data_IF_334840899674
#
_entry.id   IF_334840899674
#
_cell.length_a   1.000
_cell.length_b   1.000
_cell.length_c   1.000
_cell.angle_alpha   90.00
_cell.angle_beta   90.00
_cell.angle_gamma   90.00
#
_symmetry.space_group_name_H-M   'P 1'
#
loop_
_entity.id
_entity.type
_entity.pdbx_description
1 polymer ?
#
# COMPACT_ATOMS: atom_id res chain seq x y z
N UNK A 1 -40.50 -85.16 34.60
CA UNK A 1 -39.81 -84.46 35.09
C UNK A 1 -38.84 -84.27 35.65
N UNK A 2 -38.33 -83.02 35.42
CA UNK A 2 -36.73 -82.46 36.03
C UNK A 2 -35.97 -81.98 34.41
N UNK A 3 -35.70 -80.84 33.95
CA UNK A 3 -34.77 -80.56 33.31
C UNK A 3 -33.66 -80.40 33.50
N UNK A 4 -32.76 -80.55 32.75
CA UNK A 4 -30.94 -80.26 33.03
C UNK A 4 -30.52 -79.50 31.52
N UNK A 5 -30.45 -78.48 31.72
CA UNK A 5 -29.95 -77.77 30.68
C UNK A 5 -28.44 -77.55 30.77
N UNK A 6 -27.57 -77.99 29.97
CA UNK A 6 -26.18 -77.63 30.45
C UNK A 6 -25.78 -76.65 29.37
N UNK A 7 -25.21 -75.74 29.45
CA UNK A 7 -24.94 -74.53 28.74
C UNK A 7 -23.60 -74.60 28.30
N UNK A 8 -23.17 -74.42 26.61
CA UNK A 8 -21.76 -74.42 26.15
C UNK A 8 -21.23 -72.77 26.56
N UNK A 9 -19.57 -73.32 26.83
CA UNK A 9 -19.14 -72.13 27.19
C UNK A 9 -18.93 -71.04 26.28
N UNK A 10 -19.12 -69.60 26.85
CA UNK A 10 -19.00 -68.39 25.84
C UNK A 10 -17.08 -68.38 25.78
N UNK A 11 -16.96 -68.06 24.31
CA UNK A 11 -15.56 -67.94 24.29
C UNK A 11 -15.28 -66.24 24.60
N UNK A 12 -13.83 -65.96 25.55
CA UNK A 12 -13.35 -64.68 26.18
C UNK A 12 -13.32 -63.62 25.24
N UNK A 13 -13.83 -62.65 25.91
CA UNK A 13 -13.46 -61.32 25.19
C UNK A 13 -12.79 -60.60 24.60
N UNK A 14 -12.66 -60.15 23.33
CA UNK A 14 -11.46 -59.25 23.52
C UNK A 14 -10.95 -57.87 24.40
N UNK A 15 -10.32 -58.19 24.66
CA UNK A 15 -9.44 -56.81 25.02
C UNK A 15 -9.94 -55.55 24.67
N UNK A 16 -10.95 -55.02 25.09
CA UNK A 16 -11.50 -53.10 25.27
C UNK A 16 -9.71 -52.35 25.51
N UNK A 17 -9.62 -51.96 24.31
CA UNK A 17 -8.22 -51.08 23.52
C UNK A 17 -9.02 -49.70 24.35
N UNK A 18 -8.58 -49.38 25.56
CA UNK A 18 -8.62 -48.01 25.87
C UNK A 18 -7.65 -47.06 24.99
N UNK A 19 -8.57 -46.62 24.29
CA UNK A 19 -7.73 -45.68 23.65
C UNK A 19 -6.95 -44.71 24.13
N UNK A 20 -5.77 -43.60 24.16
CA UNK A 20 -5.60 -42.97 24.84
C UNK A 20 -6.67 -41.73 24.98
N UNK A 21 -7.28 -41.41 26.72
CA UNK A 21 -7.99 -40.08 26.57
C UNK A 21 -6.92 -39.03 26.41
N UNK A 22 -7.10 -38.56 25.12
CA UNK A 22 -6.78 -37.28 24.98
C UNK A 22 -7.76 -35.92 25.30
N UNK A 23 -7.59 -36.00 26.68
CA UNK A 23 -7.86 -34.78 27.01
C UNK A 23 -7.67 -33.01 26.40
N UNK A 24 -7.69 -33.22 25.10
CA UNK A 24 -7.39 -31.91 24.46
C UNK A 24 -8.53 -31.01 25.22
N UNK A 25 -7.63 -30.13 25.60
CA UNK A 25 -8.55 -28.99 26.61
C UNK A 25 -8.77 -27.95 25.13
N UNK A 26 -9.93 -27.40 24.41
CA UNK A 26 -10.28 -26.54 24.00
C UNK A 26 -9.09 -26.32 22.40
N UNK A 27 -9.17 -27.44 21.53
CA UNK A 27 -9.07 -26.95 20.24
C UNK A 27 -10.30 -26.95 19.52
N UNK A 28 -10.48 -26.23 18.77
CA UNK A 28 -12.22 -26.07 18.37
C UNK A 28 -11.92 -27.21 17.16
N UNK A 29 -12.68 -27.66 16.55
CA UNK A 29 -12.83 -28.33 14.98
C UNK A 29 -11.91 -27.51 13.91
N UNK A 30 -10.77 -28.18 12.90
CA UNK A 30 -10.69 -27.56 12.28
C UNK A 30 -11.26 -26.24 11.96
N UNK A 31 -12.89 -26.61 11.33
CA UNK A 31 -13.62 -25.55 11.04
C UNK A 31 -13.72 -24.31 11.67
N UNK A 32 -13.44 -24.54 12.75
CA UNK A 32 -13.79 -23.60 13.93
C UNK A 32 -12.66 -22.71 14.03
N UNK A 33 -11.05 -23.40 13.55
CA UNK A 33 -10.40 -22.49 13.69
C UNK A 33 -9.97 -21.58 12.36
N UNK A 34 -10.98 -22.36 11.26
CA UNK A 34 -11.13 -21.64 10.42
C UNK A 34 -11.80 -20.52 10.41
N UNK A 35 -13.06 -20.70 11.09
CA UNK A 35 -13.72 -19.41 11.88
C UNK A 35 -13.41 -18.55 12.11
N UNK A 36 -12.75 -18.64 13.10
CA UNK A 36 -11.87 -18.36 14.11
C UNK A 36 -10.53 -16.93 13.36
N UNK A 37 -9.84 -17.68 12.20
CA UNK A 37 -8.58 -16.65 11.96
C UNK A 37 -9.46 -16.13 11.13
N UNK A 38 -10.86 -16.46 10.18
CA UNK A 38 -11.76 -15.35 8.94
C UNK A 38 -11.84 -14.19 9.89
N UNK A 39 -12.72 -14.61 11.48
CA UNK A 39 -13.17 -13.18 12.24
C UNK A 39 -11.75 -12.22 12.37
N UNK A 40 -10.90 -12.39 12.98
CA UNK A 40 -9.73 -12.08 12.94
C UNK A 40 -9.09 -11.08 12.05
N UNK A 41 -9.17 -11.69 10.67
CA UNK A 41 -8.90 -11.39 9.27
C UNK A 41 -9.92 -9.76 9.19
N UNK A 42 -11.06 -10.54 9.24
CA UNK A 42 -12.02 -9.11 8.61
C UNK A 42 -12.03 -8.27 10.08
N UNK A 43 -11.73 -8.59 11.16
CA UNK A 43 -12.10 -7.54 12.64
C UNK A 43 -10.59 -6.38 12.12
N UNK A 44 -9.76 -7.06 11.60
CA UNK A 44 -8.40 -6.38 11.13
C UNK A 44 -8.38 -5.20 10.17
N UNK A 45 -9.60 -6.13 8.91
CA UNK A 45 -9.36 -5.07 8.18
C UNK A 45 -10.28 -3.99 8.26
N UNK A 46 -11.43 -3.94 9.06
CA UNK A 46 -12.32 -3.17 9.54
C UNK A 46 -11.57 -2.49 10.24
N UNK A 47 -10.59 -2.61 11.37
CA UNK A 47 -9.68 -1.45 11.50
C UNK A 47 -8.78 -0.71 10.74
N UNK A 48 -8.39 -1.47 9.34
CA UNK A 48 -7.55 -1.15 8.51
C UNK A 48 -8.23 0.49 8.01
N UNK A 49 -9.63 0.11 7.52
CA UNK A 49 -10.54 0.62 6.91
C UNK A 49 -10.90 2.44 7.83
N UNK A 50 -10.73 1.75 9.24
CA UNK A 50 -10.84 3.29 10.11
C UNK A 50 -9.38 4.36 10.31
N UNK A 51 -8.41 3.30 10.27
CA UNK A 51 -6.86 3.82 9.72
C UNK A 51 -6.65 4.78 8.54
N UNK A 52 -7.88 4.90 7.40
CA UNK A 52 -8.21 5.45 6.62
C UNK A 52 -9.05 6.74 6.49
N UNK A 53 -9.78 6.62 7.50
CA UNK A 53 -10.80 8.10 7.82
C UNK A 53 -10.17 9.43 7.63
N UNK A 54 -10.95 10.28 7.30
CA UNK A 54 -9.98 11.29 7.33
C UNK A 54 -10.16 12.48 8.81
N UNK A 55 -11.01 12.06 9.50
CA UNK A 55 -11.14 11.93 10.79
C UNK A 55 -9.70 11.39 11.93
N UNK A 56 -8.84 12.39 12.13
CA UNK A 56 -7.60 12.54 12.77
C UNK A 56 -8.02 11.56 14.10
N UNK A 57 -8.84 11.92 15.06
CA UNK A 57 -10.24 11.36 16.16
C UNK A 57 -9.97 9.74 16.24
N UNK A 58 -10.64 9.18 14.99
CA UNK A 58 -11.12 8.13 14.49
C UNK A 58 -9.36 6.99 14.13
N UNK A 59 -8.59 8.03 13.45
CA UNK A 59 -7.60 7.56 13.38
C UNK A 59 -6.57 6.80 14.23
N UNK A 60 -6.57 7.96 15.68
CA UNK A 60 -6.12 7.46 17.11
C UNK A 60 -6.80 6.64 17.74
N UNK A 61 -7.81 6.54 17.57
CA UNK A 61 -8.99 5.30 18.13
C UNK A 61 -8.87 4.07 17.56
N UNK A 62 -8.86 4.24 16.26
CA UNK A 62 -8.19 2.44 15.72
C UNK A 62 -7.10 2.37 16.08
N UNK A 63 -6.00 2.98 15.97
CA UNK A 63 -4.97 3.00 16.22
C UNK A 63 -4.99 2.20 17.87
N UNK A 64 -5.29 2.49 18.62
CA UNK A 64 -5.29 3.09 20.23
C UNK A 64 -5.94 1.08 20.35
N UNK A 65 -7.25 0.81 19.59
CA UNK A 65 -7.95 -0.34 19.55
C UNK A 65 -6.91 -1.52 19.13
N UNK A 66 -6.67 -1.38 18.08
CA UNK A 66 -5.34 -2.62 17.48
C UNK A 66 -4.24 -2.77 18.53
N UNK A 67 -3.50 -1.79 19.20
CA UNK A 67 -2.68 -1.83 20.46
C UNK A 67 -3.44 -2.61 21.41
N UNK A 68 -4.13 -2.13 21.98
CA UNK A 68 -4.81 -3.05 22.92
C UNK A 68 -5.24 -4.28 22.79
N UNK A 69 -5.64 -4.23 21.72
CA UNK A 69 -5.77 -5.85 20.91
C UNK A 69 -4.54 -6.57 21.08
N UNK A 70 -3.46 -6.32 20.90
CA UNK A 70 -2.71 -6.84 20.97
C UNK A 70 -1.85 -6.91 22.06
N UNK A 71 -1.94 -6.26 22.79
CA UNK A 71 -1.46 -5.89 24.21
C UNK A 71 -2.23 -7.22 24.97
N UNK A 72 -3.68 -7.13 24.75
CA UNK A 72 -4.42 -8.09 25.84
C UNK A 72 -3.91 -9.28 26.04
N UNK A 73 -3.53 -10.12 24.50
CA UNK A 73 -2.87 -11.20 24.14
C UNK A 73 -1.45 -11.49 25.09
N UNK A 74 -1.36 -10.07 26.15
CA UNK A 74 0.12 -10.26 26.36
C UNK A 74 0.42 -11.81 27.60
N UNK A 75 1.04 -12.82 27.35
CA UNK A 75 1.24 -13.68 28.19
C UNK A 75 0.57 -15.07 27.30
N UNK A 76 0.00 -14.69 26.40
CA UNK A 76 -0.89 -15.77 25.40
C UNK A 76 -0.11 -15.88 24.24
N UNK A 77 0.85 -16.43 24.28
CA UNK A 77 1.63 -16.68 22.72
C UNK A 77 0.78 -17.32 21.37
N UNK A 78 0.05 -18.13 21.76
CA UNK A 78 -0.12 -18.61 20.22
C UNK A 78 -1.28 -17.35 19.94
N UNK A 79 -2.24 -16.61 20.76
CA UNK A 79 -3.01 -16.07 20.30
C UNK A 79 -2.54 -14.61 20.07
N UNK A 80 -1.38 -13.92 20.52
CA UNK A 80 -0.95 -13.30 20.12
C UNK A 80 0.06 -13.47 18.46
N UNK A 81 0.64 -14.82 18.45
CA UNK A 81 1.27 -14.92 16.77
C UNK A 81 -0.14 -15.21 15.85
N UNK A 82 -1.51 -15.67 16.46
CA UNK A 82 -2.25 -15.47 15.61
C UNK A 82 -2.98 -14.45 14.59
N UNK A 83 -2.91 -13.17 16.07
CA UNK A 83 -2.99 -12.14 15.83
C UNK A 83 -2.63 -11.28 14.91
N UNK A 84 -1.03 -11.46 15.18
CA UNK A 84 -0.08 -10.85 14.69
C UNK A 84 0.09 -11.61 13.03
N UNK A 85 -0.16 -12.55 13.16
CA UNK A 85 -0.26 -13.08 11.82
C UNK A 85 -1.36 -12.80 10.72
N UNK A 86 -2.33 -13.00 11.25
CA UNK A 86 -4.20 -12.04 10.46
C UNK A 86 -3.73 -10.78 9.93
N UNK A 87 -2.45 -9.53 11.23
CA UNK A 87 -2.64 -8.51 10.83
C UNK A 87 -0.91 -8.65 9.33
N UNK A 88 -0.45 -9.35 9.43
CA UNK A 88 0.68 -9.20 7.93
C UNK A 88 -0.46 -9.86 7.05
N UNK A 89 -1.31 -10.23 6.90
CA UNK A 89 -1.88 -10.67 6.01
C UNK A 89 -2.58 -9.76 5.11
N UNK A 90 -3.19 -9.05 6.36
CA UNK A 90 -4.12 -7.77 5.76
C UNK A 90 -3.02 -6.55 5.13
N UNK A 91 -2.00 -6.54 5.91
CA UNK A 91 -1.00 -5.94 5.46
C UNK A 91 -0.41 -5.98 3.64
N UNK A 92 0.07 -7.79 3.59
CA UNK A 92 0.24 -7.96 2.41
C UNK A 92 -0.77 -7.76 1.19
N UNK A 93 -2.13 -7.98 1.58
CA UNK A 93 -3.27 -7.64 0.72
C UNK A 93 -3.47 -6.05 0.14
N UNK A 94 -3.30 -5.53 0.97
CA UNK A 94 -3.51 -4.21 1.03
C UNK A 94 -2.31 -3.49 -0.22
N UNK A 95 -1.15 -3.86 0.35
CA UNK A 95 -0.22 -3.57 -0.25
C UNK A 95 -0.64 -4.27 -1.87
N UNK A 96 -0.73 -5.42 -2.12
CA UNK A 96 -0.81 -6.32 -3.15
C UNK A 96 -1.98 -5.18 -4.04
N UNK A 97 -3.29 -4.92 -3.47
CA UNK A 97 -4.12 -3.95 -3.93
C UNK A 97 -3.77 -2.48 -4.49
N UNK A 98 -2.70 -1.60 -3.43
CA UNK A 98 -1.92 -0.47 -3.63
C UNK A 98 -0.94 -0.64 -5.20
N UNK A 99 -0.22 -1.78 -5.30
CA UNK A 99 0.59 -2.19 -6.40
C UNK A 99 -0.75 -2.21 -7.65
N UNK A 100 -2.03 -2.95 -7.86
CA UNK A 100 -2.29 -3.01 -8.95
C UNK A 100 -2.62 -1.70 -9.22
N UNK A 101 -3.18 -0.70 -8.20
CA UNK A 101 -4.30 0.42 -8.44
C UNK A 101 -2.81 0.98 -9.28
N UNK A 102 -1.97 1.54 -8.93
CA UNK A 102 -0.37 2.03 -9.40
C UNK A 102 -0.61 1.93 -11.06
N UNK A 103 -0.09 0.02 -11.20
CA UNK A 103 -0.07 0.00 -12.81
C UNK A 103 -1.36 0.24 -13.29
N UNK A 104 -2.21 0.47 -13.12
CA UNK A 104 -3.86 1.02 -14.14
C UNK A 104 -3.43 2.38 -13.78
N UNK A 105 -3.39 2.86 -13.10
CA UNK A 105 -2.94 4.42 -12.92
C UNK A 105 -1.96 4.95 -14.07
N UNK A 106 -0.84 4.01 -13.73
CA UNK A 106 0.34 4.47 -14.85
C UNK A 106 -0.42 4.31 -16.41
N UNK A 107 -0.63 3.06 -16.57
CA UNK A 107 -1.64 2.67 -18.25
C UNK A 107 -2.46 3.48 -18.31
N UNK A 108 -3.66 3.98 -17.61
CA UNK A 108 -4.30 5.05 -18.15
C UNK A 108 -3.38 6.51 -18.57
N UNK A 109 -2.37 6.60 -17.84
CA UNK A 109 -2.18 8.40 -17.82
C UNK A 109 -1.35 8.00 -19.57
N UNK A 110 -0.80 6.97 -19.31
CA UNK A 110 0.26 6.38 -21.05
C UNK A 110 -1.18 6.49 -21.77
N UNK A 111 -2.10 6.58 -21.77
CA UNK A 111 -2.86 6.01 -22.96
C UNK A 111 -3.85 7.62 -22.89
N UNK A 112 -4.11 8.58 -21.59
CA UNK A 112 -4.23 9.88 -22.09
C UNK A 112 -3.18 10.41 -22.66
N UNK A 113 -1.93 10.40 -22.40
CA UNK A 113 -1.08 11.01 -23.10
C UNK A 113 -0.59 10.54 -24.50
N UNK A 114 -1.04 9.39 -24.81
CA UNK A 114 -0.95 8.77 -26.29
C UNK A 114 -1.96 9.23 -26.80
N UNK A 115 -3.47 9.31 -26.80
CA UNK A 115 -4.37 10.19 -27.65
C UNK A 115 -3.87 11.37 -27.27
N UNK A 116 -3.38 12.37 -26.28
CA UNK A 116 -3.20 14.20 -26.15
C UNK A 116 -2.10 13.66 -27.62
N UNK A 117 -0.98 13.41 -27.68
CA UNK A 117 0.07 13.51 -28.55
C UNK A 117 -0.62 12.97 -29.78
N UNK A 118 -1.61 11.94 -29.85
CA UNK A 118 -2.11 12.08 -31.45
C UNK A 118 -3.11 13.18 -32.17
N UNK A 119 -3.94 13.65 -31.02
CA UNK A 119 -4.69 14.99 -31.02
C UNK A 119 -3.95 15.91 -31.69
N UNK A 120 -2.80 16.11 -30.79
CA UNK A 120 -1.91 17.30 -31.26
C UNK A 120 -0.98 16.95 -32.54
N UNK A 121 -0.96 16.11 -32.93
CA UNK A 121 -0.50 15.78 -34.10
C UNK A 121 -1.11 16.12 -35.30
N UNK A 122 -2.57 15.63 -35.52
CA UNK A 122 -3.51 15.58 -36.14
C UNK A 122 -4.23 17.46 -36.41
N UNK A 123 -3.77 18.45 -35.26
CA UNK A 123 -4.25 19.25 -34.98
C UNK A 123 -2.92 20.07 -36.04
N UNK A 124 -2.26 19.87 -36.01
CA UNK A 124 -0.77 20.63 -35.97
C UNK A 124 -0.60 19.97 -37.97
N UNK A 125 -1.02 18.89 -38.21
CA UNK A 125 -1.29 18.61 -39.62
C UNK A 125 -2.55 19.57 -40.31
N UNK A 126 -3.51 19.69 -40.06
CA UNK A 126 -4.58 20.32 -39.67
C UNK A 126 -4.12 21.92 -40.29
N UNK A 127 -4.04 22.18 -39.39
CA UNK A 127 -3.15 24.41 -39.20
C UNK A 127 -2.28 23.86 -40.60
N UNK A 128 -1.28 23.08 -40.58
CA UNK A 128 -0.38 23.18 -42.02
C UNK A 128 -1.31 23.11 -43.40
N UNK A 129 -2.21 22.43 -43.42
CA UNK A 129 -3.45 22.59 -44.56
C UNK A 129 -3.75 23.47 -45.10
N UNK A 130 -4.31 24.00 -43.19
CA UNK A 130 -5.09 25.01 -43.67
C UNK A 130 -4.67 26.73 -44.09
N UNK A 131 -3.66 26.88 -43.32
CA UNK A 131 -2.28 27.92 -43.56
C UNK A 131 -1.77 27.69 -45.16
N UNK A 132 -1.26 26.57 -45.52
CA UNK A 132 -1.23 26.48 -46.94
C UNK A 132 -2.23 27.28 -47.76
N UNK A 133 -3.30 26.80 -47.50
CA UNK A 133 -4.76 27.24 -48.86
C UNK A 133 -4.99 28.34 -48.11
N UNK A 134 -4.57 29.06 -47.14
CA UNK A 134 -4.57 30.54 -46.67
C UNK A 134 -4.20 30.53 -45.60
N UNK A 135 -2.85 31.76 -45.95
CA UNK A 135 -1.91 32.15 -45.75
C UNK A 135 -2.21 33.15 -44.24
N UNK A 136 -3.10 34.15 -45.08
CA UNK A 136 -3.43 35.39 -44.10
C UNK A 136 -4.90 34.93 -43.15
N UNK A 137 -4.98 33.80 -43.44
CA UNK A 137 -5.98 33.86 -42.22
C UNK A 137 -5.69 33.64 -40.99
N UNK A 138 -6.22 34.04 -39.78
CA UNK A 138 -6.15 34.14 -38.28
C UNK A 138 -7.29 33.44 -37.59
N UNK A 139 -8.39 32.86 -38.39
CA UNK A 139 -9.80 32.36 -38.35
C UNK A 139 -10.19 31.38 -39.00
N UNK A 140 -10.37 30.05 -38.46
CA UNK A 140 -11.42 29.11 -39.41
C UNK A 140 -12.48 29.15 -38.80
N UNK A 141 -13.76 28.68 -39.26
CA UNK A 141 -14.94 28.49 -38.30
C UNK A 141 -15.47 27.17 -39.40
N UNK A 142 -16.04 26.32 -38.58
CA UNK A 142 -16.54 24.97 -38.99
C UNK A 142 -17.72 24.69 -38.14
N UNK A 143 -18.46 23.72 -38.66
CA UNK A 143 -20.07 23.77 -38.56
C UNK A 143 -20.35 23.94 -36.95
N UNK A 144 -19.13 22.54 -36.41
CA UNK A 144 -19.01 22.25 -34.70
C UNK A 144 -18.06 22.94 -34.28
N UNK A 145 -17.15 23.55 -35.02
CA UNK A 145 -15.24 23.72 -33.81
C UNK A 145 -15.07 25.35 -34.87
N UNK A 146 -13.89 25.89 -34.36
CA UNK A 146 -13.60 27.22 -34.50
C UNK A 146 -12.06 27.15 -34.25
N UNK A 147 -10.97 27.19 -35.31
CA UNK A 147 -9.89 27.50 -34.70
C UNK A 147 -9.29 28.63 -34.96
N UNK A 148 -8.44 28.95 -33.73
CA UNK A 148 -8.17 30.64 -33.95
C UNK A 148 -6.93 30.72 -33.55
N UNK A 149 -6.08 31.58 -34.56
CA UNK A 149 -4.55 32.15 -33.89
C UNK A 149 -4.79 32.53 -33.08
N UNK A 150 -3.79 32.13 -31.67
CA UNK A 150 -3.05 33.33 -30.73
C UNK A 150 -1.57 33.59 -30.80
N UNK A 151 -1.53 34.97 -30.81
CA UNK A 151 -0.43 35.41 -30.59
C UNK A 151 0.74 35.13 -29.45
N UNK A 152 1.43 34.23 -28.96
CA UNK A 152 1.86 34.09 -28.06
C UNK A 152 3.45 34.57 -28.18
N UNK A 153 4.21 35.44 -26.56
CA UNK A 153 5.03 35.71 -26.70
C UNK A 153 6.10 34.84 -26.07
N UNK A 154 7.01 34.47 -26.34
CA UNK A 154 8.19 33.84 -25.42
C UNK A 154 9.35 34.77 -26.17
N UNK A 155 10.80 34.75 -24.50
CA UNK A 155 11.73 35.18 -24.43
C UNK A 155 12.49 34.31 -24.69
N UNK A 156 13.22 34.29 -25.76
CA UNK A 156 14.52 33.28 -26.01
C UNK A 156 15.41 33.94 -25.33
N UNK A 157 15.83 32.73 -24.28
CA UNK A 157 17.71 33.50 -23.67
C UNK A 157 18.35 32.43 -24.27
N UNK A 158 19.55 33.40 -25.07
CA UNK A 158 20.68 32.23 -25.62
C UNK A 158 21.50 32.18 -25.48
N UNK A 159 21.80 33.18 -24.35
CA UNK A 159 22.83 33.05 -23.27
C UNK A 159 22.97 33.84 -22.16
N UNK A 160 22.77 33.29 -20.38
CA UNK A 160 22.28 33.86 -19.78
C UNK A 160 23.54 34.39 -18.94
N UNK A 161 24.68 34.17 -19.30
CA UNK A 161 26.13 34.92 -18.69
C UNK A 161 26.25 35.95 -19.43
N UNK A 162 25.98 36.78 -20.40
CA UNK A 162 25.22 38.06 -21.01
C UNK A 162 24.23 38.73 -20.36
N UNK A 163 23.56 37.81 -19.46
CA UNK A 163 22.35 39.11 -18.86
C UNK A 163 22.91 39.50 -17.60
N UNK A 164 22.29 40.89 -17.70
CA UNK A 164 23.05 42.26 -16.95
C UNK A 164 22.49 41.34 -15.58
N UNK A 165 23.05 41.28 -13.98
CA UNK A 165 22.45 40.68 -12.92
C UNK A 165 21.07 41.21 -12.27
N UNK A 166 20.91 42.63 -12.70
CA UNK A 166 18.89 42.88 -12.87
C UNK A 166 18.17 41.93 -13.56
N UNK A 167 18.33 40.89 -14.65
CA UNK A 167 17.80 40.29 -14.48
C UNK A 167 18.13 38.32 -14.53
N UNK A 168 18.80 38.57 -13.12
CA UNK A 168 19.27 37.34 -12.91
C UNK A 168 18.89 37.25 -11.45
N UNK A 169 18.25 35.80 -10.72
CA UNK A 169 17.94 35.84 -9.36
C UNK A 169 18.74 34.87 -8.77
N UNK A 170 19.65 35.23 -8.02
CA UNK A 170 20.18 34.40 -6.99
C UNK A 170 19.36 33.53 -5.95
N UNK A 171 19.68 32.41 -6.31
CA UNK A 171 19.20 31.00 -5.32
C UNK A 171 20.15 30.63 -4.64
N UNK A 172 20.67 31.26 -3.02
CA UNK A 172 20.88 30.13 -2.29
C UNK A 172 20.64 29.65 -1.63
N UNK A 173 20.65 28.12 -1.64
CA UNK A 173 20.17 26.66 -0.78
C UNK A 173 20.93 26.43 0.56
N UNK A 174 20.82 26.80 1.52
CA UNK A 174 21.53 25.73 2.31
C UNK A 174 20.95 24.51 2.78
N UNK A 175 21.66 23.28 2.75
CA UNK A 175 21.71 21.87 2.74
C UNK A 175 22.40 21.61 4.13
N UNK A 176 21.87 20.82 5.04
CA UNK A 176 22.60 19.90 6.08
C UNK A 176 23.45 18.96 5.22
N UNK A 177 24.63 18.84 5.04
CA UNK A 177 25.35 17.76 5.04
C UNK A 177 25.11 16.41 5.61
N UNK A 178 24.21 15.94 5.16
CA UNK A 178 23.95 14.46 6.00
C UNK A 178 24.89 13.41 6.13
N UNK A 179 25.68 13.27 5.18
CA UNK A 179 26.61 12.26 4.78
C UNK A 179 27.96 12.53 5.90
N UNK A 180 28.29 14.06 5.61
CA UNK A 180 29.45 14.08 6.52
C UNK A 180 29.23 14.51 8.23
N UNK A 181 27.68 14.92 8.42
CA UNK A 181 27.22 14.53 9.98
C UNK A 181 27.48 13.41 10.43
N UNK A 182 26.71 12.28 9.42
CA UNK A 182 26.84 10.79 9.92
C UNK A 182 28.56 10.37 10.06
N UNK A 183 29.27 10.90 8.98
CA UNK A 183 30.07 10.66 9.54
C UNK A 183 31.62 10.76 11.04
N UNK A 184 31.38 12.63 11.12
CA UNK A 184 31.36 12.69 12.39
C UNK A 184 30.78 12.31 13.68
N UNK A 185 29.46 11.95 13.49
CA UNK A 185 28.76 11.63 14.81
C UNK A 185 29.15 9.95 14.79
N UNK A 186 29.77 9.20 13.76
CA UNK A 186 30.26 7.86 13.65
C UNK A 186 31.88 7.60 14.52
N UNK A 187 32.62 8.90 14.30
CA UNK A 187 33.91 9.44 14.59
C UNK A 187 33.89 9.34 15.95
N UNK A 188 32.89 9.69 16.68
CA UNK A 188 32.77 10.38 18.22
C UNK A 188 32.52 11.63 18.20
N UNK A 189 32.87 12.93 17.45
CA UNK A 189 32.40 14.15 17.14
C UNK A 189 30.83 14.48 17.58
N UNK A 190 30.99 15.43 18.71
CA UNK A 190 29.31 15.90 19.13
C UNK A 190 29.29 17.11 17.51
N UNK A 191 27.56 16.96 17.24
CA UNK A 191 27.74 17.92 16.64
C UNK A 191 26.13 18.73 17.19
N UNK A 192 26.11 19.84 17.53
CA UNK A 192 24.73 19.98 18.15
C UNK A 192 23.65 20.29 17.27
N UNK A 193 22.38 19.54 17.75
CA UNK A 193 21.44 19.26 16.93
C UNK A 193 21.73 18.11 15.86
N UNK A 194 22.38 17.36 15.75
CA UNK A 194 22.12 16.12 15.17
C UNK A 194 22.67 14.92 16.69
N UNK A 195 21.69 13.62 15.77
CA UNK A 195 22.26 12.52 16.91
C UNK A 195 22.40 11.02 15.60
N UNK A 196 22.88 10.11 16.32
CA UNK A 196 22.83 9.05 15.67
C UNK A 196 22.05 8.06 16.29
N UNK A 197 21.03 7.76 15.39
CA UNK A 197 19.64 6.75 16.46
C UNK A 197 19.65 5.67 15.47
N UNK A 198 20.17 4.14 15.69
CA UNK A 198 20.38 3.12 15.75
C UNK A 198 19.01 2.54 15.61
N UNK A 199 18.51 2.31 14.50
CA UNK A 199 16.98 1.29 14.28
C UNK A 199 17.30 0.07 13.56
N UNK A 200 16.25 -0.92 14.03
CA UNK A 200 16.29 -2.02 13.35
C UNK A 200 15.19 -2.01 12.44
N UNK A 201 15.32 -2.18 10.94
CA UNK A 201 14.48 -2.38 10.41
C UNK A 201 13.74 -3.96 9.72
N UNK A 202 12.37 -3.64 9.83
CA UNK A 202 11.73 -5.28 9.69
C UNK A 202 10.80 -5.13 8.48
N UNK A 203 10.70 -6.91 7.62
CA UNK A 203 9.85 -6.73 6.54
C UNK A 203 9.07 -7.89 6.86
N UNK A 204 7.88 -7.62 6.38
CA UNK A 204 7.04 -8.72 6.15
C UNK A 204 7.82 -9.52 5.31
N UNK A 205 7.47 -10.89 5.12
CA UNK A 205 8.38 -11.84 4.18
C UNK A 205 7.19 -12.96 3.95
#
# INVERSE_FOLDING_TARGET
MSVLTTTAPLPPALPQAAGPACSLQRAGSLWQLGIEAQELTTAIGQLAQQLEADDEDARSQALAELEAALLAEEGNKQALAAKADATCWVIEHLRGQATYRQQQAKRLTELSRSDGSRADALEESLVLVLTRLQPSATRFSFPNHELRSTRSTAVAIENEALLDPEWLTVKTTFQADKTAIKAALKAGEQITGAQLLSRRSWRIC
#
